data_IF_005241624201
#
_entry.id   IF_005241624201
#
_cell.length_a   1.000
_cell.length_b   1.000
_cell.length_c   1.000
_cell.angle_alpha   90.00
_cell.angle_beta   90.00
_cell.angle_gamma   90.00
#
_symmetry.space_group_name_H-M   'P 1'
#
loop_
_entity.id
_entity.type
_entity.pdbx_description
1 polymer ?
#
# COMPACT_ATOMS: atom_id res chain seq x y z
N UNK A 1 1.36 -74.86 2.45
CA UNK A 1 2.03 -72.97 2.14
C UNK A 1 1.40 -72.55 1.10
N UNK A 2 0.19 -72.10 0.48
CA UNK A 2 -0.56 -70.98 0.97
C UNK A 2 -0.07 -69.18 1.04
N UNK A 3 -0.55 -68.99 -0.14
CA UNK A 3 -0.56 -67.32 0.07
C UNK A 3 0.47 -66.44 -0.84
N UNK A 4 0.10 -66.97 -2.24
CA UNK A 4 0.28 -65.56 -3.13
C UNK A 4 -0.58 -66.05 -4.05
N UNK A 5 -1.88 -64.95 -4.59
CA UNK A 5 -1.85 -63.79 -4.54
C UNK A 5 -3.79 -63.52 -3.70
N UNK A 6 -3.14 -62.58 -2.89
CA UNK A 6 -4.30 -61.39 -2.61
C UNK A 6 -4.49 -60.62 -3.99
N UNK A 7 -5.47 -61.25 -4.89
CA UNK A 7 -6.24 -60.56 -5.13
C UNK A 7 -6.22 -59.40 -4.79
N UNK A 8 -5.64 -58.09 -5.94
CA UNK A 8 -6.44 -57.13 -6.25
C UNK A 8 -8.00 -57.12 -6.91
N UNK A 9 -8.91 -58.25 -5.99
CA UNK A 9 -10.34 -57.70 -6.21
C UNK A 9 -10.58 -56.40 -5.62
N UNK A 10 -10.11 -55.24 -6.35
CA UNK A 10 -10.88 -54.42 -6.89
C UNK A 10 -12.19 -55.21 -7.51
N UNK A 11 -13.66 -54.75 -6.18
CA UNK A 11 -14.75 -55.02 -6.25
C UNK A 11 -15.01 -54.32 -7.62
N UNK A 12 -15.13 -54.80 -8.56
CA UNK A 12 -15.49 -54.55 -10.07
C UNK A 12 -16.57 -54.25 -9.73
N UNK A 13 -17.75 -53.27 -10.41
CA UNK A 13 -18.94 -53.15 -10.34
C UNK A 13 -19.61 -54.09 -11.20
N UNK A 14 -20.07 -55.12 -11.49
CA UNK A 14 -20.54 -56.24 -12.21
C UNK A 14 -21.64 -55.72 -12.89
N UNK A 15 -21.82 -54.33 -13.33
CA UNK A 15 -23.02 -54.63 -14.46
C UNK A 15 -22.58 -53.31 -15.76
N UNK A 16 -21.48 -53.09 -15.68
CA UNK A 16 -21.69 -51.89 -17.04
C UNK A 16 -20.70 -51.61 -17.46
N UNK A 17 -19.23 -52.21 -16.69
CA UNK A 17 -17.55 -52.04 -17.80
C UNK A 17 -17.70 -52.66 -19.09
N UNK A 18 -18.43 -53.61 -19.40
CA UNK A 18 -18.86 -53.91 -20.73
C UNK A 18 -19.54 -53.21 -22.34
N UNK A 19 -19.95 -52.20 -21.25
CA UNK A 19 -20.50 -51.32 -22.32
C UNK A 19 -19.47 -50.54 -22.70
N UNK A 20 -18.76 -50.15 -22.70
CA UNK A 20 -17.27 -49.53 -23.60
C UNK A 20 -16.36 -50.54 -23.58
N UNK A 21 -16.13 -50.27 -25.45
CA UNK A 21 -15.56 -51.64 -25.95
C UNK A 21 -14.11 -51.76 -25.16
N UNK A 22 -13.33 -50.63 -24.67
CA UNK A 22 -11.60 -51.17 -24.16
C UNK A 22 -11.85 -51.98 -22.93
N UNK A 23 -12.69 -51.98 -22.23
CA UNK A 23 -13.41 -52.96 -21.23
C UNK A 23 -13.75 -54.17 -21.85
N UNK A 24 -14.28 -54.27 -22.82
CA UNK A 24 -14.91 -55.57 -23.61
C UNK A 24 -14.03 -56.09 -24.36
N UNK A 25 -12.88 -55.82 -24.76
CA UNK A 25 -12.06 -55.70 -25.45
C UNK A 25 -10.83 -56.70 -24.66
N UNK A 26 -10.82 -56.27 -23.36
CA UNK A 26 -9.62 -56.92 -22.29
C UNK A 26 -10.23 -57.59 -22.16
N UNK A 27 -11.54 -58.16 -21.78
CA UNK A 27 -12.12 -59.32 -20.87
C UNK A 27 -12.44 -60.28 -22.35
N UNK A 28 -12.52 -60.11 -23.65
CA UNK A 28 -12.26 -61.32 -24.73
C UNK A 28 -10.95 -61.69 -25.16
N UNK A 29 -9.81 -60.44 -24.72
CA UNK A 29 -8.56 -60.95 -24.74
C UNK A 29 -8.27 -62.39 -23.81
N UNK A 30 -9.05 -61.82 -22.42
CA UNK A 30 -8.35 -62.53 -21.24
C UNK A 30 -8.92 -63.88 -21.55
N UNK A 31 -10.28 -63.79 -22.05
CA UNK A 31 -11.00 -65.21 -22.50
C UNK A 31 -10.15 -66.20 -23.67
N UNK A 32 -9.78 -65.12 -24.58
CA UNK A 32 -9.28 -65.90 -25.89
C UNK A 32 -7.61 -66.80 -25.34
N UNK A 33 -6.95 -65.94 -24.30
CA UNK A 33 -6.12 -66.59 -23.28
C UNK A 33 -6.11 -67.67 -22.32
N UNK A 34 -6.99 -67.58 -21.63
CA UNK A 34 -7.53 -68.77 -20.86
C UNK A 34 -7.91 -69.95 -21.73
N UNK A 35 -8.98 -69.74 -22.98
CA UNK A 35 -9.04 -70.97 -23.66
C UNK A 35 -8.42 -71.51 -25.00
N UNK A 36 -6.95 -70.67 -25.12
CA UNK A 36 -6.28 -71.25 -25.80
C UNK A 36 -6.76 -70.71 -27.41
N UNK A 37 -7.67 -70.01 -27.56
CA UNK A 37 -8.26 -70.09 -28.59
C UNK A 37 -7.56 -69.16 -29.74
N UNK A 38 -7.91 -69.01 -31.31
CA UNK A 38 -7.51 -67.94 -31.47
C UNK A 38 -8.88 -66.71 -31.40
N UNK A 39 -8.74 -65.31 -31.65
CA UNK A 39 -9.64 -64.16 -32.04
C UNK A 39 -10.89 -65.06 -33.30
N UNK A 40 -10.49 -65.26 -33.95
CA UNK A 40 -10.93 -65.97 -35.23
C UNK A 40 -12.07 -66.98 -34.58
N UNK A 41 -11.29 -68.20 -33.74
CA UNK A 41 -12.15 -69.37 -33.44
C UNK A 41 -13.34 -68.90 -32.35
N UNK A 42 -13.42 -67.91 -31.47
CA UNK A 42 -13.99 -67.55 -30.42
C UNK A 42 -16.06 -66.78 -30.90
N UNK A 43 -16.53 -68.33 -30.69
CA UNK A 43 -18.17 -67.76 -31.22
C UNK A 43 -18.68 -66.68 -30.24
N UNK A 44 -19.23 -65.55 -30.61
CA UNK A 44 -19.43 -64.76 -29.95
C UNK A 44 -20.87 -65.18 -28.84
N UNK A 45 -21.58 -66.00 -28.73
CA UNK A 45 -22.51 -66.63 -28.28
C UNK A 45 -21.88 -66.89 -27.00
N UNK A 46 -20.84 -68.16 -27.21
CA UNK A 46 -19.94 -68.70 -26.27
C UNK A 46 -19.15 -67.85 -25.14
N UNK A 47 -19.03 -66.57 -26.28
CA UNK A 47 -18.07 -65.57 -25.36
C UNK A 47 -18.92 -64.92 -24.18
N UNK A 48 -20.48 -64.80 -24.95
CA UNK A 48 -21.72 -63.89 -23.69
C UNK A 48 -21.73 -64.93 -22.52
N UNK A 49 -21.78 -66.36 -23.14
CA UNK A 49 -21.58 -67.42 -21.64
C UNK A 49 -20.99 -67.10 -21.31
N UNK A 50 -19.91 -67.51 -21.50
CA UNK A 50 -18.27 -67.31 -20.67
C UNK A 50 -18.52 -66.32 -19.64
N UNK A 51 -18.88 -64.83 -20.13
CA UNK A 51 -18.05 -63.85 -19.75
C UNK A 51 -19.95 -63.66 -18.59
N UNK A 52 -21.32 -64.27 -18.69
CA UNK A 52 -22.11 -64.46 -18.03
C UNK A 52 -22.86 -63.14 -18.31
N UNK A 53 -22.65 -62.39 -19.48
CA UNK A 53 -23.06 -61.14 -20.05
C UNK A 53 -24.75 -61.75 -20.55
N UNK A 54 -25.84 -61.12 -20.73
CA UNK A 54 -27.06 -61.21 -21.83
C UNK A 54 -26.64 -60.69 -22.95
N UNK A 55 -26.80 -61.98 -24.01
CA UNK A 55 -26.78 -61.62 -24.99
C UNK A 55 -27.77 -60.59 -25.84
N UNK A 56 -27.21 -59.35 -26.09
CA UNK A 56 -27.34 -58.08 -26.81
C UNK A 56 -26.73 -57.76 -27.97
N UNK A 57 -27.51 -57.24 -28.97
CA UNK A 57 -27.43 -57.21 -30.19
C UNK A 57 -25.99 -55.98 -30.20
N UNK A 58 -25.67 -55.39 -29.49
CA UNK A 58 -24.52 -54.29 -28.91
C UNK A 58 -23.49 -55.38 -28.73
N UNK A 59 -23.44 -56.22 -27.85
CA UNK A 59 -23.08 -57.20 -27.32
C UNK A 59 -21.53 -57.76 -28.56
N UNK A 60 -22.55 -58.32 -29.48
CA UNK A 60 -22.34 -59.16 -30.57
C UNK A 60 -21.47 -58.26 -31.52
N UNK A 61 -22.27 -56.79 -31.82
CA UNK A 61 -21.39 -56.13 -32.77
C UNK A 61 -19.86 -55.02 -32.26
N UNK A 62 -19.82 -55.21 -30.40
CA UNK A 62 -18.51 -54.98 -30.17
C UNK A 62 -17.62 -55.88 -30.27
N UNK A 63 -18.35 -57.14 -30.22
CA UNK A 63 -17.31 -58.78 -30.66
C UNK A 63 -16.75 -58.71 -32.26
N UNK A 64 -17.84 -58.14 -32.72
CA UNK A 64 -17.13 -58.05 -34.30
C UNK A 64 -16.32 -56.93 -34.62
N UNK A 65 -16.25 -55.99 -34.25
CA UNK A 65 -15.32 -55.08 -34.00
C UNK A 65 -13.90 -55.30 -33.34
N UNK A 66 -14.02 -56.24 -32.15
CA UNK A 66 -12.80 -56.84 -31.91
C UNK A 66 -12.13 -57.53 -32.61
N UNK A 67 -12.62 -58.52 -33.11
CA UNK A 67 -12.45 -59.36 -33.93
C UNK A 67 -11.31 -58.69 -35.41
N UNK A 68 -12.20 -57.77 -35.59
CA UNK A 68 -11.79 -56.68 -36.75
C UNK A 68 -10.31 -56.35 -36.66
N UNK A 69 -10.66 -55.61 -35.43
CA UNK A 69 -8.89 -54.83 -35.14
C UNK A 69 -8.15 -55.92 -34.98
N UNK A 70 -8.17 -57.23 -34.09
CA UNK A 70 -7.56 -58.18 -33.84
C UNK A 70 -6.52 -58.55 -34.95
N UNK A 71 -7.72 -58.75 -36.19
CA UNK A 71 -7.22 -59.10 -37.52
C UNK A 71 -6.26 -58.57 -38.11
N UNK A 72 -6.85 -56.78 -37.96
CA UNK A 72 -5.63 -56.07 -38.34
C UNK A 72 -4.44 -55.63 -38.19
N UNK A 73 -4.49 -55.88 -36.72
CA UNK A 73 -3.50 -56.01 -35.68
C UNK A 73 -2.43 -57.07 -35.78
N UNK A 74 -2.89 -58.45 -36.41
CA UNK A 74 -2.48 -59.47 -36.84
C UNK A 74 -1.24 -59.09 -38.01
N UNK A 75 -2.22 -58.55 -39.51
CA UNK A 75 -1.79 -58.03 -40.74
C UNK A 75 -0.74 -57.05 -40.91
N UNK A 76 -0.26 -56.43 -39.25
CA UNK A 76 0.47 -54.99 -39.52
C UNK A 76 1.98 -55.95 -39.46
N UNK A 77 2.42 -55.35 -40.69
CA UNK A 77 3.71 -56.08 -40.61
C UNK A 77 5.35 -55.18 -39.74
N UNK A 78 5.41 -56.07 -38.87
CA UNK A 78 6.50 -55.61 -37.78
C UNK A 78 7.50 -55.36 -39.29
N UNK A 79 7.81 -54.04 -38.66
CA UNK A 79 9.05 -53.00 -39.12
C UNK A 79 10.02 -53.12 -38.40
N UNK A 80 10.99 -53.95 -38.25
CA UNK A 80 12.31 -54.36 -37.47
C UNK A 80 13.26 -53.01 -37.64
N UNK A 81 13.19 -52.07 -36.69
CA UNK A 81 14.07 -50.73 -37.32
C UNK A 81 14.99 -51.29 -36.85
N UNK A 82 16.48 -51.31 -37.70
CA UNK A 82 17.62 -51.73 -37.59
C UNK A 82 18.41 -50.52 -36.28
N UNK A 83 19.02 -51.25 -35.66
CA UNK A 83 19.60 -50.49 -33.85
C UNK A 83 20.55 -49.69 -34.15
N UNK A 84 21.04 -49.33 -35.34
CA UNK A 84 21.67 -48.25 -35.94
C UNK A 84 20.97 -47.03 -36.17
N UNK A 85 19.83 -47.13 -36.60
CA UNK A 85 18.68 -45.82 -36.99
C UNK A 85 18.43 -45.26 -35.64
N UNK A 86 18.07 -46.39 -34.71
CA UNK A 86 17.69 -46.15 -33.45
C UNK A 86 18.64 -45.28 -32.14
N UNK A 87 20.36 -46.14 -32.68
CA UNK A 87 21.04 -45.37 -31.49
C UNK A 87 20.78 -43.91 -32.48
N UNK A 88 21.39 -43.25 -33.45
CA UNK A 88 21.22 -42.30 -34.06
C UNK A 88 20.21 -41.58 -33.81
N UNK A 89 18.93 -42.01 -33.88
CA UNK A 89 17.46 -41.25 -33.63
C UNK A 89 18.11 -40.98 -31.75
N UNK A 90 18.06 -41.67 -30.97
CA UNK A 90 18.53 -41.52 -30.09
C UNK A 90 19.52 -40.55 -29.63
N UNK A 91 20.47 -39.90 -30.01
CA UNK A 91 21.20 -39.53 -30.18
C UNK A 91 20.92 -38.44 -30.61
N UNK A 92 20.06 -37.55 -31.48
CA UNK A 92 19.62 -36.61 -31.98
C UNK A 92 19.01 -36.62 -31.01
N UNK A 93 17.91 -36.60 -30.47
CA UNK A 93 16.71 -36.76 -29.29
C UNK A 93 17.61 -36.19 -28.05
N UNK A 94 18.65 -36.65 -27.70
CA UNK A 94 19.62 -36.69 -26.03
C UNK A 94 20.15 -34.90 -26.62
N UNK A 95 20.98 -35.27 -28.16
CA UNK A 95 21.12 -33.34 -28.13
C UNK A 95 20.34 -32.23 -28.17
N UNK A 96 18.98 -32.69 -28.84
CA UNK A 96 18.00 -31.53 -29.16
C UNK A 96 17.57 -31.16 -27.32
N UNK A 97 17.63 -32.24 -26.91
CA UNK A 97 16.79 -32.42 -25.13
C UNK A 97 17.80 -31.39 -24.23
N UNK A 98 19.66 -31.85 -24.45
CA UNK A 98 20.55 -30.94 -23.87
C UNK A 98 20.56 -29.75 -24.22
N UNK A 99 20.61 -29.48 -25.48
CA UNK A 99 20.41 -27.96 -26.21
C UNK A 99 19.33 -26.99 -25.85
N UNK A 100 18.02 -27.40 -25.43
CA UNK A 100 16.99 -27.12 -25.31
C UNK A 100 16.89 -26.52 -23.76
N UNK A 101 17.61 -27.86 -22.77
CA UNK A 101 17.58 -27.70 -21.30
C UNK A 101 18.69 -26.45 -21.24
N UNK A 102 19.72 -26.27 -21.90
CA UNK A 102 21.00 -25.27 -21.52
C UNK A 102 19.94 -24.06 -22.13
N UNK A 103 19.26 -23.86 -23.18
CA UNK A 103 18.82 -22.88 -23.38
C UNK A 103 17.66 -22.30 -22.53
N UNK A 104 17.10 -23.04 -21.61
CA UNK A 104 16.19 -22.83 -20.75
C UNK A 104 16.72 -22.58 -19.49
N UNK A 105 17.35 -23.32 -18.40
CA UNK A 105 18.25 -22.89 -17.57
C UNK A 105 19.45 -21.54 -18.00
N UNK A 106 19.65 -21.25 -19.02
CA UNK A 106 20.36 -19.49 -19.33
C UNK A 106 19.25 -18.69 -19.19
N UNK A 107 18.05 -19.28 -20.00
CA UNK A 107 16.89 -17.84 -20.06
C UNK A 107 16.35 -17.66 -18.39
N UNK A 108 16.38 -19.04 -17.84
CA UNK A 108 15.79 -18.43 -16.36
C UNK A 108 16.72 -17.94 -15.24
N UNK A 109 18.32 -17.81 -15.79
CA UNK A 109 19.30 -17.17 -15.10
C UNK A 109 19.11 -15.94 -15.64
N UNK A 110 19.11 -15.39 -17.08
CA UNK A 110 19.12 -14.54 -17.68
C UNK A 110 18.09 -13.36 -16.47
N UNK A 111 16.74 -14.24 -16.78
CA UNK A 111 15.37 -13.58 -15.95
C UNK A 111 15.28 -13.16 -14.53
N UNK A 112 15.84 -14.35 -13.89
CA UNK A 112 16.14 -14.09 -12.33
C UNK A 112 17.36 -13.51 -11.92
N UNK A 113 18.57 -13.26 -12.51
CA UNK A 113 19.29 -11.75 -12.76
C UNK A 113 18.62 -10.57 -12.81
N UNK A 114 18.33 -10.46 -13.63
CA UNK A 114 16.66 -8.87 -13.86
C UNK A 114 16.05 -9.08 -12.74
N UNK A 115 15.38 -10.08 -12.22
CA UNK A 115 14.36 -9.64 -10.94
C UNK A 115 15.18 -9.38 -10.03
N UNK A 116 16.41 -10.41 -9.92
CA UNK A 116 17.03 -9.69 -8.54
C UNK A 116 17.79 -8.46 -8.59
N UNK A 117 18.40 -7.82 -9.90
CA UNK A 117 18.48 -6.48 -10.32
C UNK A 117 17.86 -5.54 -9.72
N UNK A 118 16.34 -6.14 -10.20
CA UNK A 118 15.12 -5.14 -10.04
C UNK A 118 14.57 -4.71 -8.50
N UNK A 119 14.47 -6.08 -7.82
CA UNK A 119 14.11 -6.26 -6.26
C UNK A 119 15.54 -5.27 -5.98
N UNK A 120 16.99 -5.47 -5.89
CA UNK A 120 17.61 -4.69 -5.26
C UNK A 120 17.52 -3.36 -5.38
N UNK A 121 17.17 -2.45 -6.60
CA UNK A 121 17.35 -1.30 -6.92
C UNK A 121 15.79 -0.55 -5.95
N UNK A 122 14.91 -1.85 -6.22
CA UNK A 122 13.52 -1.06 -5.45
C UNK A 122 13.97 -0.94 -4.06
N UNK A 123 14.80 -2.30 -2.97
CA UNK A 123 14.84 -1.92 -1.99
C UNK A 123 15.93 -0.98 -1.56
N UNK A 124 17.15 -0.50 -2.37
CA UNK A 124 17.72 0.57 -2.01
C UNK A 124 16.98 1.81 -2.58
N UNK A 125 16.08 2.18 -3.51
CA UNK A 125 14.93 2.85 -3.10
C UNK A 125 14.40 3.43 -2.08
N UNK A 126 13.69 2.34 -1.74
CA UNK A 126 12.92 2.38 -0.56
C UNK A 126 14.12 2.66 1.01
N UNK A 127 15.24 2.53 0.91
CA UNK A 127 15.96 2.69 2.04
C UNK A 127 16.30 3.97 1.97
N UNK A 128 16.49 4.56 0.68
CA UNK A 128 16.74 6.29 0.98
C UNK A 128 15.76 6.99 1.13
N UNK A 129 14.36 6.71 0.44
CA UNK A 129 13.16 7.20 0.95
C UNK A 129 12.98 7.16 2.29
N UNK A 130 13.15 5.77 3.07
CA UNK A 130 13.67 6.18 4.97
C UNK A 130 14.47 6.59 5.09
N UNK A 131 15.80 6.89 4.62
CA UNK A 131 16.46 7.80 5.52
C UNK A 131 15.99 9.63 5.34
N UNK A 132 15.90 9.88 4.19
CA UNK A 132 15.10 11.05 3.60
C UNK A 132 13.87 11.50 4.75
N UNK A 133 13.03 10.57 4.70
CA UNK A 133 12.16 10.78 5.81
C UNK A 133 12.16 10.99 7.26
N UNK A 134 13.36 9.93 7.76
CA UNK A 134 14.28 10.29 9.13
C UNK A 134 14.75 11.63 9.13
N UNK A 135 15.77 11.59 8.46
CA UNK A 135 15.68 13.61 8.27
C UNK A 135 15.19 14.24 8.59
N UNK A 136 14.32 14.41 7.59
CA UNK A 136 12.85 15.64 7.70
C UNK A 136 12.20 15.57 9.10
N UNK A 137 11.76 14.00 9.69
CA UNK A 137 11.29 13.98 11.19
C UNK A 137 11.90 14.92 11.72
N UNK A 138 13.43 14.61 11.85
CA UNK A 138 14.72 14.87 13.16
C UNK A 138 14.36 16.59 12.84
N UNK A 139 14.76 16.91 11.92
CA UNK A 139 14.60 18.42 11.26
C UNK A 139 13.32 19.19 12.02
N UNK A 140 12.23 18.35 11.71
CA UNK A 140 10.93 18.72 12.46
C UNK A 140 10.86 18.69 13.82
N UNK A 141 11.00 17.48 14.60
CA UNK A 141 11.84 17.58 15.89
C UNK A 141 12.24 18.54 16.30
N UNK A 142 13.50 18.87 15.90
CA UNK A 142 14.78 19.95 16.32
C UNK A 142 13.65 21.58 15.83
N UNK A 143 12.94 21.54 15.15
CA UNK A 143 12.25 22.92 15.07
C UNK A 143 11.25 23.23 16.08
N UNK A 144 10.45 21.89 16.14
CA UNK A 144 9.17 22.23 17.52
C UNK A 144 10.03 22.20 18.61
N UNK A 145 11.38 21.56 19.22
CA UNK A 145 12.03 21.61 19.92
C UNK A 145 12.44 23.70 20.65
N UNK A 146 12.95 24.11 19.57
CA UNK A 146 13.13 25.60 19.51
C UNK A 146 12.03 26.30 19.44
N UNK A 147 11.39 25.61 18.56
CA UNK A 147 10.08 26.63 19.32
C UNK A 147 9.10 26.74 20.65
N UNK A 148 8.98 25.49 21.10
CA UNK A 148 9.23 25.22 22.34
C UNK A 148 10.21 26.25 23.39
N UNK A 149 11.15 26.06 23.41
CA UNK A 149 11.86 27.14 23.24
C UNK A 149 11.99 28.63 23.91
N UNK A 150 11.42 29.02 22.73
CA UNK A 150 10.81 30.50 22.37
C UNK A 150 9.43 30.57 22.86
N UNK A 151 8.59 29.41 23.23
CA UNK A 151 7.10 30.18 23.67
C UNK A 151 7.64 30.28 25.16
N UNK A 152 8.44 28.92 25.68
CA UNK A 152 8.80 29.46 27.43
C UNK A 152 9.45 30.41 27.50
N UNK A 153 10.20 30.82 26.84
CA UNK A 153 11.10 32.26 27.21
C UNK A 153 10.15 33.33 27.18
N UNK A 154 9.30 33.62 25.66
CA UNK A 154 7.96 34.42 25.84
C UNK A 154 7.02 34.32 26.91
N UNK A 155 7.06 33.72 27.52
CA UNK A 155 5.94 33.20 28.86
C UNK A 155 6.59 33.80 30.13
N UNK A 156 7.77 33.49 30.27
CA UNK A 156 8.66 34.04 30.99
C UNK A 156 8.97 36.00 31.35
N UNK A 157 8.84 36.48 30.06
CA UNK A 157 8.82 37.79 29.39
C UNK A 157 7.37 38.12 30.03
N UNK A 158 6.50 37.96 29.20
CA UNK A 158 5.24 37.63 30.13
C UNK A 158 5.01 37.99 31.60
N UNK A 159 5.60 37.26 32.20
CA UNK A 159 5.21 36.94 33.41
C UNK A 159 6.03 38.04 34.18
N UNK A 160 7.37 38.56 33.87
CA UNK A 160 8.09 39.58 34.36
C UNK A 160 7.28 41.08 33.94
N UNK A 161 6.74 41.05 32.63
CA UNK A 161 5.97 41.92 32.42
C UNK A 161 5.09 42.32 33.29
N UNK A 162 4.05 41.11 33.56
CA UNK A 162 2.93 41.45 34.33
C UNK A 162 3.34 41.90 35.82
N UNK A 163 4.46 41.25 36.14
CA UNK A 163 4.69 41.51 37.77
C UNK A 163 5.45 43.64 37.77
N UNK A 164 5.99 43.84 36.66
CA UNK A 164 6.63 45.00 36.48
C UNK A 164 5.43 46.35 36.50
N UNK A 165 4.13 46.03 36.01
CA UNK A 165 3.08 46.57 35.39
C UNK A 165 2.49 46.67 36.96
N UNK A 166 2.25 45.76 37.23
CA UNK A 166 1.41 45.87 39.15
C UNK A 166 2.27 46.39 39.53
N UNK A 167 3.22 46.53 39.86
CA UNK A 167 4.24 47.33 40.77
C UNK A 167 4.18 48.86 40.69
N UNK A 168 4.34 49.09 38.88
CA UNK A 168 3.83 50.42 38.00
C UNK A 168 2.80 51.14 38.65
N UNK A 169 1.49 50.25 38.80
CA UNK A 169 0.12 50.10 39.13
C UNK A 169 0.10 50.52 40.35
N UNK A 170 0.55 49.90 41.78
CA UNK A 170 1.04 50.33 43.20
C UNK A 170 1.62 51.46 43.34
N UNK A 171 2.82 51.96 42.44
CA UNK A 171 3.03 53.29 42.56
C UNK A 171 2.74 54.67 42.24
N UNK A 172 1.82 54.35 41.07
CA UNK A 172 1.03 55.12 40.33
C UNK A 172 -0.06 55.61 41.89
N UNK A 173 -1.06 54.50 42.35
CA UNK A 173 -1.89 54.66 43.52
C UNK A 173 -1.42 55.46 44.47
N UNK A 174 -0.18 55.05 44.69
CA UNK A 174 0.79 55.64 45.83
C UNK A 174 0.70 57.43 45.72
N UNK A 175 1.21 57.33 44.80
CA UNK A 175 1.41 58.90 44.36
C UNK A 175 0.29 59.74 43.86
N UNK A 176 -1.23 58.53 43.60
CA UNK A 176 -2.48 59.74 43.80
C UNK A 176 -2.71 59.84 44.56
N UNK A 177 -2.52 59.22 45.86
CA UNK A 177 -3.25 59.31 47.02
C UNK A 177 -2.03 60.37 48.09
N UNK A 178 -0.76 60.56 47.16
CA UNK A 178 0.00 61.83 48.40
C UNK A 178 -0.24 62.88 47.53
N UNK A 179 -0.45 62.92 46.16
CA UNK A 179 -1.36 64.10 45.58
C UNK A 179 -2.43 64.68 46.11
N UNK A 180 -3.75 63.44 46.56
CA UNK A 180 -4.96 63.43 47.59
C UNK A 180 -4.87 64.36 48.97
N UNK A 181 -3.33 63.76 49.02
CA UNK A 181 -3.16 64.12 50.68
C UNK A 181 -2.68 65.74 50.63
N UNK A 182 -2.08 66.11 49.46
CA UNK A 182 -0.89 67.71 49.59
C UNK A 182 -2.44 68.59 49.12
N UNK A 183 -3.37 67.75 48.24
CA UNK A 183 -4.32 68.99 48.02
C UNK A 183 -5.66 69.38 49.05
N UNK A 184 -5.24 67.90 49.87
CA UNK A 184 -6.42 68.66 51.43
C UNK A 184 -5.67 69.66 51.66
N UNK A 185 -4.51 69.72 52.15
CA UNK A 185 -3.55 70.25 53.15
C UNK A 185 -3.92 71.58 52.60
N UNK A 186 -3.53 72.35 51.13
CA UNK A 186 -3.37 73.05 50.73
C UNK A 186 -5.15 73.69 50.48
N UNK A 187 -6.20 73.08 50.60
CA UNK A 187 -7.69 73.32 50.90
C UNK A 187 -7.40 73.85 52.46
N UNK A 188 -7.16 73.19 53.40
CA UNK A 188 -6.60 73.53 54.43
C UNK A 188 -5.88 74.82 55.15
N UNK A 189 -5.14 75.07 54.18
CA UNK A 189 -3.74 76.12 54.54
C UNK A 189 -5.14 77.12 54.07
N UNK A 190 -5.71 77.15 52.72
CA UNK A 190 -6.42 78.34 52.18
C UNK A 190 -7.56 78.56 52.99
N UNK A 191 -8.19 78.16 53.43
CA UNK A 191 -9.31 78.23 54.69
C UNK A 191 -8.88 78.90 55.67
N UNK A 192 -7.45 78.34 56.20
CA UNK A 192 -6.96 79.19 57.32
C UNK A 192 -6.70 80.68 56.90
N UNK A 193 -6.04 80.77 55.63
CA UNK A 193 -5.65 81.59 55.39
C UNK A 193 -6.46 82.70 54.84
N UNK A 194 -7.76 82.54 54.43
CA UNK A 194 -8.85 83.01 54.27
C UNK A 194 -9.43 83.81 55.73
N UNK A 195 -9.51 82.86 56.76
CA UNK A 195 -10.07 83.55 58.27
C UNK A 195 -8.59 84.80 58.72
N UNK A 196 -7.60 84.81 58.36
CA UNK A 196 -6.34 85.41 58.57
C UNK A 196 -6.13 86.83 57.56
N UNK A 197 -6.59 86.83 56.59
CA UNK A 197 -7.30 87.74 55.43
C UNK A 197 -7.93 88.91 56.03
N UNK A 198 -9.07 88.52 57.11
CA UNK A 198 -9.85 89.73 57.45
C UNK A 198 -9.17 90.93 58.18
N UNK A 199 -7.93 90.48 58.49
CA UNK A 199 -7.48 91.25 59.09
C UNK A 199 -5.59 91.76 58.50
N UNK A 200 -5.69 92.23 57.21
CA UNK A 200 -4.56 92.42 56.72
C UNK A 200 -4.98 93.87 55.41
N UNK A 201 -4.27 95.09 55.65
CA UNK A 201 -4.64 96.20 55.15
C UNK A 201 -3.36 96.36 54.15
N UNK A 202 -4.34 96.71 52.54
CA UNK A 202 -3.49 96.65 51.22
C UNK A 202 -2.41 97.64 51.34
N UNK A 203 -1.24 97.22 51.36
CA UNK A 203 0.35 98.22 50.65
C UNK A 203 0.67 97.88 49.28
N UNK A 204 0.85 98.75 48.44
CA UNK A 204 1.41 99.00 47.03
C UNK A 204 1.94 97.78 46.12
N UNK A 205 1.37 97.46 45.11
CA UNK A 205 2.31 97.19 43.83
C UNK A 205 3.35 98.06 43.32
N UNK A 206 4.24 97.78 42.57
CA UNK A 206 4.35 97.70 41.14
C UNK A 206 5.61 96.67 40.78
N UNK A 207 4.70 96.02 39.49
CA UNK A 207 4.75 96.51 37.99
C UNK A 207 5.97 96.55 37.84
N UNK A 208 6.71 95.45 37.06
CA UNK A 208 7.49 95.38 35.84
C UNK A 208 7.60 94.01 34.85
N UNK A 209 7.25 93.95 33.80
CA UNK A 209 7.60 93.01 32.65
C UNK A 209 9.02 92.03 32.72
N UNK A 210 8.81 91.31 31.75
CA UNK A 210 9.32 90.86 30.34
C UNK A 210 9.34 89.76 29.89
N UNK A 211 8.87 89.18 29.01
CA UNK A 211 8.61 88.19 28.35
C UNK A 211 10.49 87.31 28.17
N UNK A 212 10.05 86.10 28.06
CA UNK A 212 11.10 85.37 26.67
C UNK A 212 10.13 84.20 26.56
N UNK A 213 9.98 84.57 25.32
CA UNK A 213 9.83 83.64 23.69
C UNK A 213 11.51 83.06 23.29
N UNK A 214 11.28 81.74 23.86
CA UNK A 214 11.85 80.86 22.51
C UNK A 214 11.36 79.65 22.35
N UNK A 215 10.63 79.14 20.46
CA UNK A 215 11.26 78.37 20.20
C UNK A 215 11.76 76.74 20.64
N UNK A 216 10.60 75.32 19.95
CA UNK A 216 10.12 75.36 18.80
C UNK A 216 10.58 73.67 18.48
N UNK A 217 9.84 72.66 18.57
CA UNK A 217 10.59 71.63 17.22
C UNK A 217 8.74 70.34 17.34
N UNK A 218 8.08 71.30 17.31
CA UNK A 218 6.83 70.14 16.72
C UNK A 218 7.61 69.00 15.72
N UNK A 219 7.54 68.53 15.89
CA UNK A 219 7.79 67.34 14.98
C UNK A 219 6.86 66.02 14.66
N UNK A 220 5.21 66.70 14.28
CA UNK A 220 4.72 65.83 13.77
C UNK A 220 4.79 65.52 12.36
N UNK A 221 5.43 64.16 11.57
CA UNK A 221 5.66 63.81 10.60
C UNK A 221 5.12 62.64 10.18
N UNK A 222 3.96 62.37 10.20
CA UNK A 222 2.99 61.58 8.98
C UNK A 222 3.49 62.07 7.64
N UNK A 223 4.17 61.02 6.67
CA UNK A 223 3.33 60.62 5.49
C UNK A 223 4.30 59.02 5.14
N UNK A 224 4.05 58.63 3.92
CA UNK A 224 3.50 56.95 4.01
C UNK A 224 4.24 56.45 3.18
N UNK A 225 3.87 54.66 3.47
CA UNK A 225 3.93 53.73 2.29
C UNK A 225 5.78 53.64 1.13
N UNK A 226 6.16 52.48 1.69
CA UNK A 226 7.08 51.75 0.39
C UNK A 226 6.24 50.25 0.73
N UNK A 227 5.93 50.01 -0.20
CA UNK A 227 4.99 48.37 -0.48
C UNK A 227 6.42 47.90 -0.99
N UNK A 228 6.61 46.40 -0.79
CA UNK A 228 7.07 45.65 -1.20
C UNK A 228 6.10 44.20 -0.93
N UNK A 229 5.60 43.47 -1.71
CA UNK A 229 5.36 43.43 -3.13
C UNK A 229 6.95 42.16 -3.32
N UNK A 230 5.96 40.95 -3.50
CA UNK A 230 6.66 39.88 -3.14
C UNK A 230 7.32 39.44 -2.16
N UNK A 231 6.49 37.93 -1.33
CA UNK A 231 5.75 37.09 -2.28
C UNK A 231 4.92 36.16 -1.85
N UNK A 232 4.05 36.10 -2.92
CA UNK A 232 2.87 35.36 -2.87
C UNK A 232 3.31 34.23 -3.67
N UNK A 233 3.42 32.82 -2.26
CA UNK A 233 3.45 31.95 -2.75
C UNK A 233 2.13 31.03 -3.94
N UNK A 234 1.86 31.17 -4.85
CA UNK A 234 0.95 30.31 -5.96
C UNK A 234 0.63 28.68 -5.54
N UNK A 235 0.58 28.90 -4.61
CA UNK A 235 0.04 27.04 -4.73
C UNK A 235 -0.51 26.99 -5.81
N UNK A 236 -0.21 26.02 -7.05
CA UNK A 236 -0.98 25.11 -8.07
C UNK A 236 -1.96 24.44 -7.42
N UNK A 237 -3.30 25.17 -7.18
CA UNK A 237 -4.76 24.35 -7.67
C UNK A 237 -4.34 24.01 -8.80
N UNK A 238 -4.09 22.61 -8.72
CA UNK A 238 -4.18 21.32 -9.81
C UNK A 238 -5.34 21.49 -10.07
N UNK A 239 -6.19 22.12 -10.90
CA UNK A 239 -7.34 22.29 -11.58
C UNK A 239 -7.18 20.98 -12.71
N UNK A 240 -7.43 19.38 -12.18
CA UNK A 240 -7.70 18.50 -13.24
C UNK A 240 -9.28 18.11 -13.13
N UNK A 241 -10.11 18.99 -13.42
CA UNK A 241 -11.25 18.42 -14.33
C UNK A 241 -11.29 17.94 -16.17
N UNK A 242 -12.03 16.94 -16.08
CA UNK A 242 -11.90 16.41 -17.59
C UNK A 242 -11.58 14.70 -16.63
N UNK A 243 -12.19 13.73 -16.58
CA UNK A 243 -13.88 13.87 -17.52
C UNK A 243 -13.51 12.63 -18.38
N UNK A 244 -14.52 11.44 -18.00
CA UNK A 244 -14.79 10.22 -18.67
C UNK A 244 -14.97 9.19 -18.13
N UNK A 245 -16.36 8.94 -17.61
CA UNK A 245 -17.06 7.60 -18.27
C UNK A 245 -17.01 6.39 -18.93
N UNK A 246 -17.43 5.93 -17.56
CA UNK A 246 -17.46 4.32 -18.36
C UNK A 246 -18.06 3.06 -16.92
N UNK A 247 -18.69 2.51 -16.63
CA UNK A 247 -20.12 2.53 -16.75
C UNK A 247 -20.40 1.17 -15.93
N UNK A 248 -22.12 1.40 -15.97
CA UNK A 248 -22.57 0.73 -14.77
C UNK A 248 -22.65 -0.72 -15.26
N UNK A 249 -22.38 -1.51 -13.83
CA UNK A 249 -22.67 -3.12 -13.55
C UNK A 249 -23.19 -3.96 -12.85
N UNK A 250 -24.34 -3.35 -13.00
CA UNK A 250 -25.36 -4.54 -12.44
C UNK A 250 -25.25 -6.00 -12.61
N UNK A 251 -24.54 -7.35 -11.70
CA UNK A 251 -24.80 -8.11 -12.25
C UNK A 251 -25.52 -8.78 -11.12
N UNK A 252 -26.64 -8.70 -10.63
CA UNK A 252 -27.92 -9.78 -10.34
C UNK A 252 -27.36 -11.31 -10.88
N UNK A 253 -27.59 -12.17 -9.69
CA UNK A 253 -27.83 -13.78 -10.38
C UNK A 253 -26.62 -14.41 -10.52
N UNK A 254 -26.24 -15.29 -9.50
CA UNK A 254 -26.88 -16.72 -8.80
C UNK A 254 -26.22 -17.38 -7.22
#
# INVERSE_FOLDING_TARGET
MARLAESEFGIMKKSSDWVRQPGLDKMLDQLVEERGCTPAELIPYDAAKALEIEPSGEFYRKVRDWKQRRAAECDAPVMEVPPHVQAEFRKTVDRFTDDAMNSFIHAVRLIGGDFNRTAMLRVADAERRAEDARAEADGLLDHWAAAEAERDAAQIRVAELVHALADAQRHEEALIVRLEERDALLRTVKLMTVDTAATVIPDEVPSQSTASEKDGAEVASTDPVDRRQGDRVEMPFADRTGGEHATDGDLDED
#
